data_IF_689397272218
#
_entry.id   IF_689397272218
#
_cell.length_a   1.000
_cell.length_b   1.000
_cell.length_c   1.000
_cell.angle_alpha   90.00
_cell.angle_beta   90.00
_cell.angle_gamma   90.00
#
_symmetry.space_group_name_H-M   'P 1'
#
loop_
_entity.id
_entity.type
_entity.pdbx_description
1 polymer ?
#
# COMPACT_ATOMS: atom_id res chain seq x y z
N UNK A 1 -22.97 14.48 13.20
CA UNK A 1 -22.31 16.12 12.12
C UNK A 1 -20.87 16.43 13.29
N UNK A 2 -21.30 16.68 14.10
CA UNK A 2 -20.06 17.82 15.35
C UNK A 2 -18.90 16.54 15.62
N UNK A 3 -19.28 15.02 15.85
CA UNK A 3 -17.71 14.02 15.54
C UNK A 3 -16.96 14.00 14.76
N UNK A 4 -17.79 13.85 12.97
CA UNK A 4 -17.58 13.98 11.97
C UNK A 4 -16.40 15.09 11.65
N UNK A 5 -16.97 16.44 11.99
CA UNK A 5 -16.12 17.91 11.85
C UNK A 5 -14.81 17.61 13.10
N UNK A 6 -15.55 16.97 13.89
CA UNK A 6 -14.20 17.20 14.64
C UNK A 6 -12.93 16.26 14.27
N UNK A 7 -13.21 15.00 14.32
CA UNK A 7 -11.99 13.78 13.84
C UNK A 7 -11.56 14.57 12.46
N UNK A 8 -12.25 14.82 11.30
CA UNK A 8 -11.53 15.67 10.11
C UNK A 8 -10.61 16.10 10.37
N UNK A 9 -11.41 17.80 11.46
CA UNK A 9 -10.60 18.81 12.02
C UNK A 9 -8.73 18.05 12.96
N UNK A 10 -9.41 17.43 13.47
CA UNK A 10 -7.99 16.58 14.32
C UNK A 10 -7.14 16.03 13.50
N UNK A 11 -7.60 15.16 12.34
CA UNK A 11 -6.34 14.63 10.94
C UNK A 11 -5.80 15.88 10.13
N UNK A 12 -6.81 16.78 9.84
CA UNK A 12 -5.92 17.79 9.55
C UNK A 12 -5.05 18.78 10.31
N UNK A 13 -5.04 19.09 11.71
CA UNK A 13 -4.00 19.75 12.45
C UNK A 13 -3.20 18.67 12.88
N UNK A 14 -2.68 17.86 12.56
CA UNK A 14 -1.95 16.53 13.14
C UNK A 14 -1.17 16.61 11.90
N UNK A 15 -1.49 16.54 10.66
CA UNK A 15 -1.26 16.62 9.57
C UNK A 15 -0.57 17.82 9.23
N UNK A 16 -0.95 19.13 9.76
CA UNK A 16 0.00 20.97 9.94
C UNK A 16 0.82 20.28 10.76
N UNK A 17 0.50 20.14 12.34
CA UNK A 17 2.01 20.10 13.12
C UNK A 17 3.10 18.89 12.33
N UNK A 18 2.60 17.71 11.53
CA UNK A 18 4.12 16.90 10.83
C UNK A 18 4.68 18.30 10.00
N UNK A 19 3.95 19.28 9.00
CA UNK A 19 4.31 19.78 7.80
C UNK A 19 5.35 20.73 8.32
N UNK A 20 4.90 21.73 9.84
CA UNK A 20 6.09 22.39 10.51
C UNK A 20 6.65 21.77 11.00
N UNK A 21 6.61 20.69 11.77
CA UNK A 21 7.94 19.81 11.98
C UNK A 21 8.98 19.58 10.98
N UNK A 22 8.72 19.25 10.10
CA UNK A 22 9.39 18.97 8.56
C UNK A 22 10.67 19.59 8.35
N UNK A 23 10.81 20.95 8.45
CA UNK A 23 11.94 22.01 7.49
C UNK A 23 13.11 21.82 9.52
N UNK A 24 12.78 21.60 10.64
CA UNK A 24 13.59 21.06 12.26
C UNK A 24 14.11 19.88 12.00
N UNK A 25 13.43 19.00 11.54
CA UNK A 25 13.84 17.59 11.39
C UNK A 25 14.68 18.13 10.33
N UNK A 26 14.43 18.11 8.70
CA UNK A 26 15.54 18.52 7.92
C UNK A 26 16.81 18.69 7.86
N UNK A 27 16.75 19.80 8.69
CA UNK A 27 17.89 20.34 9.06
C UNK A 27 18.83 19.40 10.09
N UNK A 28 18.48 18.73 11.47
CA UNK A 28 18.92 18.03 12.39
C UNK A 28 19.52 16.56 11.52
N UNK A 29 18.49 16.28 10.66
CA UNK A 29 19.24 15.46 9.72
C UNK A 29 20.37 15.47 8.87
N UNK A 30 20.59 16.56 8.46
CA UNK A 30 22.24 16.95 7.45
C UNK A 30 21.52 17.60 5.88
N UNK A 31 20.50 17.32 5.75
CA UNK A 31 19.71 17.47 4.43
C UNK A 31 19.92 16.11 4.10
N UNK A 32 19.85 14.92 4.82
CA UNK A 32 19.31 13.17 4.54
C UNK A 32 18.41 13.03 5.28
N UNK A 33 16.60 13.09 5.06
CA UNK A 33 15.63 12.35 5.55
C UNK A 33 15.71 11.22 5.43
N UNK A 34 15.95 9.87 3.73
CA UNK A 34 15.87 9.11 4.08
C UNK A 34 17.13 8.39 4.76
N UNK A 35 17.19 7.58 6.03
CA UNK A 35 17.87 7.01 6.61
C UNK A 35 17.94 5.70 5.89
N UNK A 36 19.19 5.11 5.81
CA UNK A 36 19.68 4.06 5.39
C UNK A 36 20.14 2.57 6.40
N UNK A 37 20.40 3.25 7.54
CA UNK A 37 20.92 2.21 8.74
C UNK A 37 19.86 2.95 10.27
N UNK A 38 19.34 2.20 11.16
CA UNK A 38 19.05 1.73 12.58
C UNK A 38 17.03 2.19 11.87
N UNK A 39 17.05 2.08 13.65
CA UNK A 39 15.19 2.28 13.55
C UNK A 39 14.83 3.84 13.82
N UNK A 40 16.33 4.44 14.84
CA UNK A 40 15.99 6.40 15.11
C UNK A 40 17.49 6.61 14.67
N UNK A 41 17.42 8.02 14.55
CA UNK A 41 19.20 8.69 14.25
C UNK A 41 19.16 9.05 15.46
N UNK A 42 20.60 8.61 16.05
CA UNK A 42 21.09 8.81 17.54
C UNK A 42 21.48 10.41 18.00
N UNK A 43 20.95 10.81 19.04
CA UNK A 43 21.20 12.20 18.90
C UNK A 43 20.25 13.23 18.43
N UNK A 44 19.31 12.79 18.19
CA UNK A 44 18.41 13.37 17.59
C UNK A 44 17.26 13.96 18.94
N UNK A 45 17.16 15.62 18.89
CA UNK A 45 16.49 16.45 20.24
C UNK A 45 15.09 16.92 19.41
N UNK A 46 13.85 16.27 19.88
CA UNK A 46 13.27 17.22 19.60
C UNK A 46 11.63 16.51 20.18
N UNK A 47 10.78 17.31 19.99
CA UNK A 47 8.99 16.86 20.20
C UNK A 47 8.94 15.79 19.06
N UNK A 48 7.46 15.03 20.12
CA UNK A 48 7.36 13.88 19.77
C UNK A 48 7.01 14.34 17.83
N UNK A 49 6.35 14.59 17.23
CA UNK A 49 6.48 15.47 15.83
C UNK A 49 7.17 14.92 15.43
N UNK A 50 8.71 15.67 16.04
CA UNK A 50 10.13 15.14 14.88
C UNK A 50 10.19 14.03 14.83
N UNK A 51 10.03 13.07 16.52
CA UNK A 51 10.87 11.74 16.39
C UNK A 51 9.74 10.71 15.60
N UNK A 52 8.39 11.35 15.46
CA UNK A 52 7.57 10.64 14.61
C UNK A 52 8.05 10.56 12.97
N UNK A 53 8.45 11.80 12.91
CA UNK A 53 8.78 11.76 11.49
C UNK A 53 10.10 11.03 11.12
N UNK A 54 10.57 10.92 12.00
CA UNK A 54 12.16 9.84 11.92
C UNK A 54 11.89 8.62 11.72
N UNK A 55 10.85 7.42 12.61
CA UNK A 55 10.66 6.53 12.78
C UNK A 55 9.94 6.38 11.51
N UNK A 56 8.82 7.18 10.90
CA UNK A 56 8.14 6.81 9.09
C UNK A 56 9.10 7.09 8.04
N UNK A 57 10.41 7.32 8.21
CA UNK A 57 11.19 8.16 7.35
C UNK A 57 12.08 6.83 7.18
N UNK A 58 12.85 6.49 8.38
CA UNK A 58 13.36 4.69 8.31
C UNK A 58 12.62 3.70 8.11
N UNK A 59 11.28 3.43 8.21
CA UNK A 59 10.43 2.43 7.67
C UNK A 59 10.13 2.51 6.50
N UNK A 60 10.04 3.66 5.58
CA UNK A 60 9.86 4.20 4.31
C UNK A 60 10.63 2.92 3.45
N UNK A 61 12.07 3.01 3.60
CA UNK A 61 12.75 2.26 2.49
C UNK A 61 12.76 0.69 3.39
N UNK A 62 12.77 0.04 4.32
CA UNK A 62 12.16 -1.58 4.43
C UNK A 62 10.95 -1.89 3.72
N UNK A 63 9.80 -0.78 3.80
CA UNK A 63 8.48 -1.28 3.60
C UNK A 63 8.34 -1.32 2.10
N UNK A 64 9.32 -0.17 1.21
CA UNK A 64 9.17 -0.69 -0.42
C UNK A 64 9.43 -1.64 -0.72
N UNK A 65 10.89 -1.89 0.14
CA UNK A 65 11.67 -3.27 -0.71
C UNK A 65 11.33 -4.42 -0.40
N UNK A 66 10.08 -4.65 1.34
CA UNK A 66 8.82 -5.57 1.07
C UNK A 66 7.67 -5.42 0.01
N UNK A 67 7.43 -4.41 0.05
CA UNK A 67 6.07 -4.25 -0.88
C UNK A 67 6.40 -4.43 -2.54
N UNK A 68 7.51 -4.37 -3.08
CA UNK A 68 8.59 -4.16 -4.02
C UNK A 68 8.41 -5.97 -4.86
N UNK A 69 8.83 -6.88 -3.77
CA UNK A 69 8.94 -7.94 -3.68
C UNK A 69 7.53 -8.70 -4.13
N UNK A 70 6.29 -7.94 -3.24
CA UNK A 70 4.96 -8.97 -3.03
C UNK A 70 4.24 -8.41 -4.29
N UNK A 71 4.66 -7.38 -4.89
CA UNK A 71 3.89 -6.59 -5.90
C UNK A 71 4.43 -6.87 -7.25
N UNK A 72 5.76 -7.79 -7.58
CA UNK A 72 6.38 -8.09 -8.56
C UNK A 72 5.32 -9.64 -8.83
N UNK A 73 5.22 -9.96 -7.81
CA UNK A 73 3.94 -11.67 -8.14
C UNK A 73 2.80 -11.07 -7.98
N UNK A 74 2.16 -10.37 -7.61
CA UNK A 74 1.02 -10.32 -8.32
C UNK A 74 0.96 -9.30 -9.86
N UNK A 75 2.01 -8.70 -10.05
CA UNK A 75 1.72 -8.48 -11.06
C UNK A 75 1.79 -9.09 -12.27
N UNK A 76 2.71 -10.76 -12.19
CA UNK A 76 2.97 -11.16 -12.56
C UNK A 76 1.47 -12.39 -12.81
N UNK A 77 0.92 -12.13 -11.89
CA UNK A 77 -0.31 -13.11 -11.51
C UNK A 77 -1.60 -12.09 -12.59
N UNK A 78 -1.74 -11.25 -12.30
CA UNK A 78 -2.82 -9.91 -13.17
C UNK A 78 -2.52 -10.28 -14.83
N UNK A 79 -1.16 -10.66 -15.21
CA UNK A 79 -0.83 -10.54 -16.58
C UNK A 79 -1.06 -11.70 -17.35
N UNK A 80 -0.69 -12.68 -16.29
CA UNK A 80 -1.12 -14.28 -16.67
C UNK A 80 -2.59 -14.29 -16.60
N UNK A 81 -3.47 -13.43 -15.86
CA UNK A 81 -4.84 -14.00 -15.93
C UNK A 81 -5.40 -13.04 -17.26
N UNK A 82 -5.09 -11.61 -17.31
CA UNK A 82 -5.05 -10.84 -18.71
C UNK A 82 -4.83 -11.68 -19.66
N UNK A 83 -3.72 -12.31 -19.69
CA UNK A 83 -3.35 -12.84 -21.21
C UNK A 83 -4.53 -14.14 -21.63
N UNK A 84 -4.92 -14.86 -20.44
CA UNK A 84 -5.79 -15.92 -20.53
C UNK A 84 -7.49 -15.14 -21.00
N UNK A 85 -7.68 -14.38 -20.22
CA UNK A 85 -9.31 -13.79 -20.24
C UNK A 85 -9.07 -12.92 -21.89
N UNK A 86 -8.46 -12.23 -22.79
CA UNK A 86 -7.65 -11.75 -24.14
C UNK A 86 -8.29 -12.81 -24.81
N UNK A 87 -8.05 -14.19 -24.67
CA UNK A 87 -8.17 -15.24 -25.21
C UNK A 87 -9.64 -15.59 -25.73
N UNK A 88 -10.50 -15.44 -24.49
CA UNK A 88 -11.96 -15.66 -24.33
C UNK A 88 -12.70 -15.45 -25.44
N UNK A 89 -13.96 -15.95 -26.03
CA UNK A 89 -15.20 -15.84 -26.62
C UNK A 89 -15.63 -14.82 -26.42
N UNK A 90 -16.03 -14.06 -25.26
CA UNK A 90 -16.76 -12.68 -25.10
C UNK A 90 -15.61 -11.64 -25.45
N UNK A 91 -14.67 -11.75 -25.25
CA UNK A 91 -13.71 -10.61 -25.30
C UNK A 91 -13.60 -10.26 -27.31
N UNK A 92 -13.36 -11.90 -27.86
CA UNK A 92 -13.47 -11.51 -29.30
C UNK A 92 -14.52 -11.16 -29.89
N UNK A 93 -15.74 -11.56 -29.17
CA UNK A 93 -17.00 -10.95 -29.65
C UNK A 93 -17.52 -9.62 -29.68
N UNK A 94 -16.86 -9.14 -28.33
CA UNK A 94 -16.85 -7.60 -28.46
C UNK A 94 -16.02 -6.79 -29.01
N UNK A 95 -15.23 -7.36 -29.55
CA UNK A 95 -14.33 -6.70 -30.75
C UNK A 95 -15.04 -6.57 -31.99
N UNK A 96 -15.62 -8.33 -31.97
CA UNK A 96 -16.33 -8.07 -33.32
C UNK A 96 -17.87 -7.23 -33.56
N UNK A 97 -18.42 -6.77 -32.16
CA UNK A 97 -19.33 -5.48 -32.39
C UNK A 97 -18.54 -4.67 -32.70
N UNK A 98 -17.04 -4.39 -33.34
CA UNK A 98 -16.48 -3.04 -32.90
C UNK A 98 -16.41 -2.00 -31.91
N UNK A 99 -16.34 -2.49 -30.64
CA UNK A 99 -16.25 -1.45 -29.54
C UNK A 99 -15.12 -1.31 -29.42
N UNK A 100 -14.45 0.23 -28.89
CA UNK A 100 -12.99 0.40 -29.21
C UNK A 100 -12.43 -0.59 -28.03
N UNK A 101 -11.31 -0.59 -27.93
CA UNK A 101 -10.40 -1.57 -27.46
C UNK A 101 -9.88 -0.90 -26.08
N UNK A 102 -10.25 0.48 -25.52
CA UNK A 102 -10.30 0.55 -23.93
C UNK A 102 -11.58 0.38 -23.26
N UNK A 103 -12.40 0.07 -24.31
CA UNK A 103 -13.76 -0.55 -22.98
C UNK A 103 -13.32 -2.10 -23.38
N UNK A 104 -12.93 -2.76 -24.67
CA UNK A 104 -12.86 -4.18 -24.68
C UNK A 104 -12.00 -4.69 -23.67
N UNK A 105 -10.67 -3.63 -23.23
CA UNK A 105 -9.51 -4.15 -22.58
C UNK A 105 -10.24 -3.72 -21.14
N UNK A 106 -10.77 -2.56 -20.17
CA UNK A 106 -11.21 -2.24 -19.25
C UNK A 106 -12.33 -3.01 -18.59
N UNK A 107 -13.42 -3.12 -19.60
CA UNK A 107 -14.70 -3.28 -19.11
C UNK A 107 -15.26 -4.94 -19.44
N UNK A 108 -14.71 -5.62 -20.17
CA UNK A 108 -14.74 -7.11 -20.46
C UNK A 108 -13.22 -8.00 -19.81
N UNK A 109 -12.30 -7.53 -20.47
CA UNK A 109 -11.03 -8.39 -20.11
C UNK A 109 -10.15 -8.09 -18.65
N UNK A 110 -10.66 -6.86 -18.22
CA UNK A 110 -10.11 -6.70 -17.19
C UNK A 110 -11.14 -6.68 -15.94
N UNK A 111 -12.21 -6.83 -15.40
CA UNK A 111 -13.45 -7.63 -15.04
C UNK A 111 -13.01 -8.91 -15.15
N UNK A 112 -13.59 -9.78 -15.90
CA UNK A 112 -12.91 -10.79 -16.06
C UNK A 112 -11.57 -11.42 -14.98
N UNK A 113 -10.62 -10.76 -15.75
CA UNK A 113 -9.64 -11.32 -15.11
C UNK A 113 -8.91 -10.89 -13.66
N UNK A 114 -10.03 -9.90 -13.03
CA UNK A 114 -9.89 -10.44 -11.68
C UNK A 114 -10.49 -11.13 -10.98
N UNK A 115 -11.44 -11.95 -11.43
CA UNK A 115 -11.69 -13.49 -10.90
C UNK A 115 -10.83 -14.45 -10.07
N UNK A 116 -9.64 -14.62 -10.87
CA UNK A 116 -8.20 -15.30 -10.28
C UNK A 116 -7.84 -14.42 -9.41
N UNK A 117 -7.37 -13.15 -9.49
CA UNK A 117 -6.58 -12.13 -8.47
C UNK A 117 -8.05 -11.87 -7.00
N UNK A 118 -9.33 -12.14 -6.99
CA UNK A 118 -9.65 -11.91 -5.85
C UNK A 118 -9.93 -13.38 -4.89
N UNK A 119 -9.49 -14.24 -5.91
CA UNK A 119 -9.07 -15.69 -4.78
C UNK A 119 -7.89 -15.47 -3.90
N UNK A 120 -6.68 -14.82 -4.29
CA UNK A 120 -5.51 -14.98 -4.42
C UNK A 120 -5.53 -14.02 -2.78
N UNK A 121 -6.28 -12.78 -2.90
CA UNK A 121 -6.54 -11.69 -2.17
C UNK A 121 -7.62 -12.57 -1.06
N UNK A 122 -8.38 -13.26 -1.41
CA UNK A 122 -8.80 -13.88 0.08
C UNK A 122 -8.05 -15.26 1.01
N UNK A 123 -7.51 -15.39 -0.01
CA UNK A 123 -6.23 -16.36 0.70
C UNK A 123 -5.11 -15.63 1.58
N UNK A 124 -4.83 -14.42 0.98
CA UNK A 124 -3.87 -13.69 2.04
C UNK A 124 -4.76 -13.32 3.08
N UNK A 125 -5.96 -12.54 3.12
CA UNK A 125 -6.82 -12.51 4.43
C UNK A 125 -6.85 -13.64 5.54
N UNK A 126 -7.08 -14.36 4.62
CA UNK A 126 -7.49 -15.56 5.77
C UNK A 126 -5.69 -16.23 5.88
N UNK A 127 -4.90 -15.54 5.43
CA UNK A 127 -3.73 -16.44 5.85
C UNK A 127 -2.99 -15.39 7.27
N UNK A 128 -3.64 -13.98 7.21
CA UNK A 128 -3.39 -12.84 8.07
C UNK A 128 -3.90 -13.41 9.54
N UNK A 129 -5.17 -13.70 9.06
CA UNK A 129 -6.29 -14.14 10.10
C UNK A 129 -5.52 -15.44 10.95
N UNK A 130 -4.84 -16.03 9.97
CA UNK A 130 -4.54 -17.33 10.90
C UNK A 130 -3.52 -17.11 11.38
N UNK A 131 -2.64 -16.40 10.73
CA UNK A 131 -1.05 -16.24 11.45
C UNK A 131 -1.23 -15.43 12.60
N UNK A 132 -1.77 -14.47 12.69
CA UNK A 132 -2.60 -13.70 14.12
C UNK A 132 -2.80 -14.22 15.34
N UNK A 133 -3.97 -15.52 14.78
CA UNK A 133 -4.54 -16.49 15.77
C UNK A 133 -3.02 -18.00 16.15
N UNK A 134 -1.96 -17.90 15.62
CA UNK A 134 -0.86 -18.32 15.70
C UNK A 134 -0.06 -17.47 16.88
N UNK A 135 -0.16 -15.82 15.88
CA UNK A 135 1.00 -15.39 17.08
C UNK A 135 0.28 -15.08 18.44
N UNK A 136 -0.95 -14.96 18.61
CA UNK A 136 -1.28 -14.84 19.93
C UNK A 136 -1.17 -16.16 20.73
N UNK A 137 -1.30 -17.50 20.36
CA UNK A 137 -1.12 -18.63 21.33
C UNK A 137 0.31 -18.54 21.47
N UNK A 138 1.17 -18.75 20.72
CA UNK A 138 2.43 -18.64 20.71
C UNK A 138 3.20 -17.51 22.18
N UNK A 139 2.72 -16.09 21.89
CA UNK A 139 3.18 -15.61 23.00
C UNK A 139 2.08 -15.33 23.49
N UNK A 140 1.04 -16.47 24.29
CA UNK A 140 0.20 -16.62 25.27
C UNK A 140 -0.68 -14.73 25.85
N UNK A 141 -0.82 -14.29 24.64
CA UNK A 141 -1.88 -12.98 24.83
C UNK A 141 -3.31 -13.29 24.82
#
# INVERSE_FOLDING_TARGET
VAGLTSFLVAGLVMLDRFMIAWPSYFTQVRGRPIATIGSETPGLGGDFWVSGLDKYTHLVLPTLALMLISLASYTRYSRASMLEVMGQEDVRTARAKGLPERVVVVRHAFRNALIPLATIVAYDIGGLLGGAVITENLFSF
#
